data_IF_308903805123
#
_entry.id   IF_308903805123
#
_cell.length_a   1.000
_cell.length_b   1.000
_cell.length_c   1.000
_cell.angle_alpha   90.00
_cell.angle_beta   90.00
_cell.angle_gamma   90.00
#
_symmetry.space_group_name_H-M   'P 1'
#
loop_
_entity.id
_entity.type
_entity.pdbx_description
1 polymer ?
#
# COMPACT_ATOMS: atom_id res chain seq x y z
N UNK A 1 67.77 21.24 -31.38
CA UNK A 1 66.55 22.45 -31.18
C UNK A 1 65.82 22.31 -30.37
N UNK A 2 65.61 23.41 -29.80
CA UNK A 2 64.36 23.60 -28.64
C UNK A 2 64.12 23.03 -27.41
N UNK A 3 65.10 23.37 -26.08
CA UNK A 3 64.36 23.25 -24.56
C UNK A 3 64.27 24.51 -24.19
N UNK A 4 63.13 24.91 -23.76
CA UNK A 4 63.01 26.32 -22.86
C UNK A 4 61.72 25.91 -22.63
N UNK A 5 61.49 25.57 -21.11
CA UNK A 5 61.40 26.18 -19.77
C UNK A 5 59.82 26.63 -19.46
N UNK A 6 59.01 26.02 -18.52
CA UNK A 6 57.67 26.64 -17.71
C UNK A 6 58.09 28.05 -17.50
N UNK A 7 57.18 28.67 -16.97
CA UNK A 7 56.80 30.04 -15.80
C UNK A 7 55.51 29.76 -16.10
N UNK A 8 55.22 29.84 -14.97
CA UNK A 8 54.05 30.12 -13.88
C UNK A 8 53.82 31.95 -13.27
N UNK A 9 53.01 32.55 -13.49
CA UNK A 9 52.42 33.29 -13.25
C UNK A 9 50.89 33.17 -12.14
N UNK A 10 50.78 33.71 -11.05
CA UNK A 10 49.61 33.73 -10.19
C UNK A 10 48.84 34.85 -10.13
N UNK A 11 47.61 34.98 -9.68
CA UNK A 11 46.69 36.08 -9.39
C UNK A 11 47.00 37.38 -8.92
N UNK A 12 45.99 38.71 -9.28
CA UNK A 12 46.13 39.45 -8.45
C UNK A 12 44.50 40.49 -8.55
N UNK A 13 44.44 40.88 -7.55
CA UNK A 13 43.35 41.73 -7.19
C UNK A 13 43.14 43.58 -7.65
N UNK A 14 41.97 43.95 -7.62
CA UNK A 14 41.80 45.90 -7.59
C UNK A 14 41.11 45.61 -8.98
N UNK A 15 40.07 46.38 -8.92
CA UNK A 15 38.74 47.04 -7.91
C UNK A 15 38.08 47.98 -8.29
N UNK A 16 36.59 48.82 -7.45
CA UNK A 16 36.00 50.03 -7.81
C UNK A 16 34.85 49.83 -8.99
N UNK A 17 33.86 50.27 -9.88
CA UNK A 17 32.76 50.88 -8.45
C UNK A 17 31.57 51.12 -8.97
N UNK A 18 30.26 51.27 -8.38
CA UNK A 18 29.17 51.36 -8.80
C UNK A 18 28.70 52.33 -9.21
N UNK A 19 27.72 52.08 -9.76
CA UNK A 19 26.60 53.43 -10.29
C UNK A 19 24.93 52.31 -10.90
N UNK A 20 24.26 52.59 -10.27
CA UNK A 20 22.66 53.58 -9.93
C UNK A 20 22.01 53.21 -11.51
N UNK A 21 20.88 53.26 -11.49
CA UNK A 21 19.61 53.88 -11.67
C UNK A 21 18.45 53.03 -11.25
N UNK A 22 17.99 53.78 -10.08
CA UNK A 22 16.66 53.77 -10.05
C UNK A 22 15.67 54.38 -11.17
N UNK A 23 14.75 53.47 -11.42
CA UNK A 23 13.42 54.38 -11.88
C UNK A 23 11.90 54.05 -11.60
N UNK A 24 11.46 55.01 -10.85
CA UNK A 24 10.45 55.11 -10.13
C UNK A 24 8.69 55.19 -10.92
N UNK A 25 7.95 54.20 -10.38
CA UNK A 25 6.52 54.57 -10.07
C UNK A 25 5.62 55.18 -11.51
N UNK A 26 4.56 54.36 -11.83
CA UNK A 26 3.32 55.23 -11.26
C UNK A 26 2.46 54.17 -11.30
N UNK A 27 1.14 53.80 -10.70
CA UNK A 27 0.19 54.87 -10.13
C UNK A 27 -1.03 54.50 -10.96
N UNK A 28 -1.86 53.58 -10.48
CA UNK A 28 -3.20 54.26 -10.43
C UNK A 28 -4.07 53.41 -9.15
N UNK A 29 -5.13 54.59 -8.43
CA UNK A 29 -5.63 54.20 -7.00
C UNK A 29 -6.85 53.42 -7.73
N UNK A 30 -7.60 53.56 -6.46
CA UNK A 30 -9.18 52.87 -6.17
C UNK A 30 -9.20 51.42 -6.55
N UNK A 31 -10.71 51.01 -6.00
CA UNK A 31 -11.43 51.21 -4.59
C UNK A 31 -12.84 50.31 -4.18
N UNK A 32 -12.86 50.04 -3.37
CA UNK A 32 -14.46 49.21 -2.92
C UNK A 32 -14.36 48.23 -1.90
N UNK A 33 -14.46 48.76 -0.96
CA UNK A 33 -15.21 47.70 0.05
C UNK A 33 -16.50 46.99 -0.40
N UNK A 34 -16.72 46.26 -0.15
CA UNK A 34 -17.87 45.06 0.33
C UNK A 34 -17.62 44.03 1.86
N UNK A 35 -18.76 44.89 2.58
CA UNK A 35 -18.78 43.82 3.65
C UNK A 35 -19.95 42.83 3.18
N UNK A 36 -19.95 41.83 3.17
CA UNK A 36 -20.94 41.00 3.60
C UNK A 36 -21.00 39.58 4.25
N UNK A 37 -21.42 39.87 5.54
CA UNK A 37 -21.49 38.59 6.54
C UNK A 37 -22.70 38.12 6.00
N UNK A 38 -23.14 36.80 6.54
CA UNK A 38 -23.96 35.98 6.96
C UNK A 38 -23.61 35.13 7.11
N UNK A 39 -23.40 34.57 8.68
CA UNK A 39 -23.99 33.69 9.51
C UNK A 39 -23.31 32.01 9.64
N UNK A 40 -23.02 31.51 10.32
CA UNK A 40 -23.28 30.10 11.30
C UNK A 40 -23.79 29.32 10.81
N UNK A 41 -23.30 28.14 10.36
CA UNK A 41 -24.26 26.59 10.34
C UNK A 41 -23.15 25.50 10.78
N UNK A 42 -22.80 25.54 12.24
CA UNK A 42 -23.28 24.09 13.03
C UNK A 42 -22.40 23.23 12.37
N UNK A 43 -21.71 22.97 13.68
CA UNK A 43 -20.77 21.96 14.06
C UNK A 43 -22.01 20.22 14.93
N UNK A 44 -22.00 19.31 13.40
CA UNK A 44 -22.41 18.29 13.32
C UNK A 44 -21.50 16.99 14.29
N UNK A 45 -21.74 17.46 15.71
CA UNK A 45 -20.79 15.98 16.64
C UNK A 45 -21.91 14.93 16.48
N UNK A 46 -21.19 13.99 15.90
CA UNK A 46 -21.78 12.99 15.71
C UNK A 46 -21.50 11.89 17.25
N UNK A 47 -22.23 12.12 18.69
CA UNK A 47 -21.70 11.50 19.92
C UNK A 47 -22.71 10.12 19.41
N UNK A 48 -22.11 9.39 19.37
CA UNK A 48 -23.06 7.63 19.53
C UNK A 48 -23.27 7.24 21.14
N UNK A 49 -24.40 7.51 21.95
CA UNK A 49 -24.63 6.72 23.08
C UNK A 49 -24.70 5.24 23.18
N UNK A 50 -23.82 4.40 23.35
CA UNK A 50 -24.62 2.94 23.77
C UNK A 50 -23.61 3.04 24.74
N UNK A 51 -24.56 3.21 26.38
CA UNK A 51 -24.03 2.74 27.32
C UNK A 51 -23.69 1.14 27.90
N UNK A 52 -22.86 0.88 28.00
CA UNK A 52 -22.26 -0.28 28.83
C UNK A 52 -22.94 0.07 30.42
N UNK A 53 -24.04 -0.57 30.60
CA UNK A 53 -24.56 -1.18 32.06
C UNK A 53 -23.75 -1.94 32.71
N UNK A 54 -22.96 -1.36 33.77
CA UNK A 54 -22.06 -1.65 34.70
C UNK A 54 -23.00 -2.48 35.41
N UNK A 55 -22.51 -3.81 36.24
CA UNK A 55 -23.45 -4.41 37.05
C UNK A 55 -22.39 -5.14 37.94
N UNK A 56 -22.60 -3.92 38.82
CA UNK A 56 -21.40 -4.28 40.69
C UNK A 56 -22.17 -5.97 40.77
N UNK A 57 -21.50 -6.43 41.21
CA UNK A 57 -21.42 -8.00 41.50
C UNK A 57 -20.19 -8.35 42.46
N UNK A 58 -20.11 -8.29 43.96
CA UNK A 58 -18.66 -8.36 44.59
C UNK A 58 -18.25 -9.92 44.59
N UNK A 59 -17.10 -9.75 44.33
CA UNK A 59 -16.12 -10.87 45.05
C UNK A 59 -16.81 -11.99 45.99
N UNK A 60 -16.27 -13.36 45.40
CA UNK A 60 -15.61 -14.41 46.26
C UNK A 60 -14.62 -15.19 45.63
N UNK A 61 -13.33 -15.31 46.46
CA UNK A 61 -12.58 -16.17 45.81
C UNK A 61 -12.77 -17.50 45.98
N UNK A 62 -13.18 -18.96 45.23
CA UNK A 62 -12.61 -19.90 45.75
C UNK A 62 -12.20 -20.77 44.39
N UNK A 63 -10.89 -21.53 44.71
CA UNK A 63 -10.34 -22.37 44.21
C UNK A 63 -10.91 -23.72 43.73
N UNK A 64 -11.18 -23.98 42.38
CA UNK A 64 -11.95 -25.04 42.04
C UNK A 64 -11.42 -25.59 40.77
N UNK A 65 -10.54 -26.86 40.84
CA UNK A 65 -9.92 -27.48 39.85
C UNK A 65 -11.48 -28.04 39.28
N UNK A 66 -12.18 -28.09 38.04
CA UNK A 66 -13.04 -28.61 37.38
C UNK A 66 -12.06 -29.70 36.09
N UNK A 67 -12.08 -30.75 36.16
CA UNK A 67 -11.87 -32.17 35.52
C UNK A 67 -12.73 -32.23 34.60
N UNK A 68 -12.48 -32.17 33.23
CA UNK A 68 -13.97 -32.46 32.19
C UNK A 68 -14.17 -33.54 32.24
N UNK A 69 -15.15 -34.31 33.48
CA UNK A 69 -15.79 -35.78 32.81
C UNK A 69 -16.14 -36.42 31.68
N UNK A 70 -15.58 -36.52 30.90
CA UNK A 70 -16.45 -37.06 29.51
C UNK A 70 -17.48 -38.08 29.53
N UNK A 71 -18.41 -38.23 29.52
CA UNK A 71 -19.64 -39.04 29.36
C UNK A 71 -19.39 -40.59 28.45
N UNK A 72 -18.43 -41.51 28.80
CA UNK A 72 -18.58 -42.86 28.41
C UNK A 72 -19.66 -43.43 28.12
N UNK A 73 -19.86 -43.67 26.12
CA UNK A 73 -20.42 -44.86 25.61
C UNK A 73 -20.68 -45.66 25.97
N UNK A 74 -21.70 -46.61 26.51
CA UNK A 74 -22.19 -47.65 26.91
C UNK A 74 -22.06 -48.85 25.95
N UNK A 75 -21.08 -49.71 26.26
CA UNK A 75 -20.99 -50.85 25.43
C UNK A 75 -22.27 -52.20 25.95
N UNK A 76 -22.95 -52.73 24.74
CA UNK A 76 -23.72 -53.41 24.85
C UNK A 76 -23.62 -54.80 24.18
N UNK A 77 -22.77 -55.85 23.97
CA UNK A 77 -22.96 -56.96 23.57
C UNK A 77 -23.86 -57.88 23.86
N UNK A 78 -25.22 -58.12 23.37
CA UNK A 78 -25.17 -59.99 23.19
C UNK A 78 -26.48 -59.96 22.40
N UNK A 79 -26.26 -60.88 21.15
CA UNK A 79 -27.90 -61.34 20.50
C UNK A 79 -27.05 -61.65 18.94
N UNK A 80 -26.84 -62.77 18.95
CA UNK A 80 -26.94 -64.16 17.70
C UNK A 80 -28.51 -64.24 17.47
N UNK A 81 -28.57 -63.97 16.41
CA UNK A 81 -29.94 -65.07 15.72
C UNK A 81 -29.27 -64.64 14.40
N UNK A 82 -28.75 -66.11 13.78
CA UNK A 82 -29.37 -66.85 12.54
C UNK A 82 -30.38 -66.67 11.86
N UNK A 83 -30.88 -66.28 10.69
CA UNK A 83 -32.11 -66.67 10.21
C UNK A 83 -31.64 -65.93 8.10
N UNK A 84 -32.02 -67.37 7.38
CA UNK A 84 -32.46 -67.31 6.39
C UNK A 84 -31.44 -66.20 5.20
N UNK A 85 -31.08 -66.85 4.04
CA UNK A 85 -31.41 -66.06 2.92
C UNK A 85 -32.34 -65.88 1.62
N UNK A 86 -32.83 -64.53 1.33
CA UNK A 86 -33.81 -64.51 0.26
C UNK A 86 -32.79 -63.84 -0.42
N UNK A 87 -32.20 -64.03 -1.54
CA UNK A 87 -31.68 -63.52 -2.98
C UNK A 87 -33.34 -62.66 -3.85
N UNK A 88 -33.72 -61.23 -3.18
CA UNK A 88 -34.29 -60.60 -4.29
C UNK A 88 -33.70 -59.67 -4.30
N UNK A 89 -33.15 -59.91 -5.51
CA UNK A 89 -32.55 -58.45 -6.28
C UNK A 89 -33.87 -57.74 -6.85
N UNK A 90 -33.44 -56.38 -5.85
CA UNK A 90 -34.27 -54.88 -5.62
C UNK A 90 -33.38 -54.31 -6.14
N UNK A 91 -32.38 -53.89 -7.11
CA UNK A 91 -31.42 -52.55 -7.66
C UNK A 91 -32.56 -51.57 -8.07
N UNK A 92 -32.78 -51.18 -6.26
CA UNK A 92 -33.68 -49.67 -6.53
C UNK A 92 -31.91 -48.57 -7.04
N UNK A 93 -32.65 -47.74 -8.48
CA UNK A 93 -31.87 -46.99 -8.73
C UNK A 93 -31.18 -45.76 -7.66
N UNK A 94 -30.25 -45.97 -7.15
CA UNK A 94 -29.95 -45.31 -6.68
C UNK A 94 -29.87 -43.36 -6.82
N UNK A 95 -31.04 -42.42 -6.08
CA UNK A 95 -31.28 -41.24 -6.53
C UNK A 95 -30.31 -40.56 -6.33
N UNK A 96 -29.93 -40.18 -7.31
CA UNK A 96 -28.22 -39.18 -7.13
C UNK A 96 -29.12 -37.57 -7.03
N UNK A 97 -29.12 -37.71 -5.37
CA UNK A 97 -29.87 -36.07 -4.67
C UNK A 97 -28.50 -35.37 -5.28
N UNK A 98 -29.02 -34.48 -6.21
CA UNK A 98 -27.56 -33.50 -6.67
C UNK A 98 -27.35 -32.31 -5.30
N UNK A 99 -26.16 -32.57 -5.58
CA UNK A 99 -25.08 -31.97 -4.43
C UNK A 99 -25.98 -30.80 -4.02
N UNK A 100 -26.31 -30.37 -2.36
CA UNK A 100 -26.88 -29.70 -2.04
C UNK A 100 -26.09 -28.19 -2.06
N UNK A 101 -26.98 -27.36 -2.83
CA UNK A 101 -25.80 -25.94 -3.04
C UNK A 101 -26.27 -25.50 -1.62
N UNK A 102 -25.18 -24.90 -0.78
CA UNK A 102 -25.34 -24.17 0.34
C UNK A 102 -24.72 -22.94 -0.24
N UNK A 103 -25.94 -22.12 0.01
CA UNK A 103 -26.04 -20.44 -0.42
C UNK A 103 -24.97 -20.30 0.59
N UNK A 104 -23.96 -19.34 0.29
CA UNK A 104 -23.18 -18.36 1.44
C UNK A 104 -23.68 -17.08 1.14
N UNK A 105 -23.44 -16.38 2.88
CA UNK A 105 -24.35 -14.81 2.78
C UNK A 105 -24.00 -14.06 1.77
N UNK A 106 -24.75 -13.24 0.96
CA UNK A 106 -24.27 -12.70 -0.48
C UNK A 106 -23.12 -11.84 0.00
N UNK A 107 -22.73 -11.33 1.31
CA UNK A 107 -21.31 -10.54 1.73
C UNK A 107 -20.69 -11.25 1.29
N UNK A 108 -20.14 -12.64 1.91
CA UNK A 108 -19.27 -13.28 1.56
C UNK A 108 -18.70 -13.97 -0.04
N UNK A 109 -20.00 -13.64 -0.89
CA UNK A 109 -20.07 -14.20 -2.09
C UNK A 109 -19.58 -13.18 -3.02
N UNK A 110 -19.72 -11.76 -2.98
CA UNK A 110 -19.07 -10.71 -2.86
C UNK A 110 -18.16 -10.16 -2.77
N UNK A 111 -17.56 -10.60 -1.58
CA UNK A 111 -15.88 -10.04 -1.21
C UNK A 111 -15.20 -11.97 -1.88
N UNK A 112 -15.82 -12.56 -1.96
CA UNK A 112 -15.38 -13.40 -2.73
C UNK A 112 -14.81 -13.61 -4.46
N UNK A 113 -15.94 -12.85 -5.05
CA UNK A 113 -16.19 -11.97 -6.68
C UNK A 113 -15.27 -11.46 -6.87
N UNK A 114 -14.96 -10.07 -5.65
CA UNK A 114 -14.30 -8.79 -5.96
C UNK A 114 -12.65 -9.75 -5.91
N UNK A 115 -12.42 -10.53 -4.97
CA UNK A 115 -11.14 -11.15 -4.68
C UNK A 115 -10.53 -12.00 -6.01
N UNK A 116 -11.35 -12.79 -6.69
CA UNK A 116 -11.29 -13.54 -8.06
C UNK A 116 -11.41 -12.40 -9.08
N UNK A 117 -11.86 -10.89 -9.03
CA UNK A 117 -11.77 -10.25 -10.58
C UNK A 117 -10.55 -9.43 -10.14
N UNK A 118 -9.63 -9.21 -8.59
CA UNK A 118 -8.35 -8.59 -8.49
C UNK A 118 -7.42 -9.66 -9.06
N UNK A 119 -7.66 -10.65 -8.28
CA UNK A 119 -6.42 -11.53 -8.85
C UNK A 119 -6.17 -11.44 -10.28
N UNK A 120 -7.53 -11.95 -10.94
CA UNK A 120 -7.29 -12.49 -12.57
C UNK A 120 -7.30 -11.09 -13.30
N UNK A 121 -7.50 -9.85 -12.68
CA UNK A 121 -6.73 -8.41 -13.63
C UNK A 121 -5.22 -8.33 -13.16
N UNK A 122 -4.75 -8.93 -12.27
CA UNK A 122 -2.98 -9.00 -11.70
C UNK A 122 -2.38 -10.28 -12.66
N UNK A 123 -3.35 -11.23 -12.90
CA UNK A 123 -2.90 -12.11 -13.80
C UNK A 123 -2.04 -11.47 -15.21
N UNK A 124 -3.62 -11.26 -15.82
CA UNK A 124 -3.80 -10.34 -16.90
C UNK A 124 -2.08 -9.81 -17.18
N UNK A 125 -1.80 -8.41 -16.40
CA UNK A 125 -0.83 -7.65 -16.24
C UNK A 125 0.32 -8.49 -16.18
N UNK A 126 0.07 -9.54 -15.21
CA UNK A 126 1.95 -10.02 -15.08
C UNK A 126 2.11 -11.18 -16.57
N UNK A 127 1.16 -11.12 -17.48
CA UNK A 127 1.26 -12.34 -18.62
C UNK A 127 1.84 -11.09 -19.27
N UNK A 128 1.43 -9.73 -19.84
CA UNK A 128 1.74 -8.89 -20.41
C UNK A 128 3.11 -8.54 -20.40
N UNK A 129 3.91 -8.27 -19.28
CA UNK A 129 5.00 -7.86 -18.23
C UNK A 129 5.73 -8.54 -17.34
N UNK A 130 6.51 -8.44 -17.34
CA UNK A 130 7.52 -9.10 -15.82
C UNK A 130 7.66 -7.72 -15.12
N UNK A 131 6.86 -7.88 -14.07
CA UNK A 131 7.51 -6.92 -13.20
C UNK A 131 8.18 -7.45 -11.67
N UNK A 132 9.64 -6.74 -11.56
CA UNK A 132 10.03 -7.25 -10.66
C UNK A 132 9.63 -6.94 -9.05
N UNK A 133 10.20 -7.80 -7.91
CA UNK A 133 9.47 -7.88 -6.58
C UNK A 133 10.69 -6.55 -5.78
N UNK A 134 9.36 -5.25 -5.64
CA UNK A 134 9.76 -4.08 -5.28
C UNK A 134 9.65 -4.38 -3.92
N UNK A 135 10.56 -4.22 -3.06
CA UNK A 135 10.04 -3.81 -1.22
C UNK A 135 10.61 -2.70 -0.70
N UNK A 136 10.18 -2.35 0.40
CA UNK A 136 11.03 -1.44 1.15
C UNK A 136 12.54 -1.05 0.86
N UNK A 137 12.93 -0.14 0.62
CA UNK A 137 14.73 -0.17 0.98
C UNK A 137 15.24 -0.46 -0.03
N UNK A 138 14.66 -0.86 -1.30
CA UNK A 138 14.85 -0.95 -2.80
C UNK A 138 15.52 0.49 -3.46
N UNK A 139 16.53 0.23 -4.10
CA UNK A 139 16.75 1.53 -4.75
C UNK A 139 16.20 1.01 -6.37
N UNK A 140 15.46 1.59 -7.00
CA UNK A 140 14.85 1.54 -8.46
C UNK A 140 14.64 2.83 -9.26
N UNK A 141 15.45 2.51 -10.26
CA UNK A 141 15.57 3.30 -11.40
C UNK A 141 14.42 2.69 -12.26
N UNK A 142 12.76 3.09 -12.74
CA UNK A 142 11.72 3.55 -13.72
C UNK A 142 12.07 4.39 -14.81
N UNK A 143 11.33 3.55 -15.89
CA UNK A 143 10.99 4.33 -17.17
C UNK A 143 9.25 4.77 -17.62
N UNK A 144 9.01 6.08 -16.82
CA UNK A 144 7.32 6.58 -17.06
C UNK A 144 7.49 7.13 -18.42
N UNK A 145 6.18 6.58 -19.07
CA UNK A 145 5.49 7.06 -19.93
C UNK A 145 5.07 8.40 -19.73
N UNK A 146 4.81 9.87 -19.05
CA UNK A 146 3.94 10.90 -19.01
C UNK A 146 3.25 11.23 -20.25
N UNK A 147 1.73 11.30 -20.40
CA UNK A 147 0.89 11.53 -21.08
C UNK A 147 0.78 12.57 -21.77
N UNK A 148 1.18 13.63 -20.88
CA UNK A 148 1.77 15.76 -21.52
C UNK A 148 3.01 15.50 -22.61
N UNK A 149 4.12 14.24 -22.13
CA UNK A 149 5.17 14.66 -22.79
C UNK A 149 5.67 13.22 -23.60
N UNK A 150 4.65 12.98 -24.84
CA UNK A 150 4.52 11.77 -25.54
C UNK A 150 6.13 11.53 -26.32
N UNK A 151 6.60 12.47 -26.11
CA UNK A 151 8.19 12.45 -27.29
C UNK A 151 9.07 11.81 -26.27
N UNK A 152 9.47 11.54 -25.20
CA UNK A 152 10.50 11.06 -24.59
C UNK A 152 9.63 10.39 -23.19
N UNK A 153 10.45 9.26 -22.76
CA UNK A 153 10.31 8.41 -21.25
C UNK A 153 10.98 8.99 -20.09
N UNK A 154 10.51 9.58 -19.22
CA UNK A 154 11.01 9.79 -18.46
C UNK A 154 11.69 9.14 -16.80
N UNK A 155 13.23 9.14 -17.26
CA UNK A 155 13.30 7.74 -15.59
C UNK A 155 13.60 8.65 -14.89
N UNK A 156 13.17 7.84 -13.95
CA UNK A 156 13.30 8.15 -12.18
C UNK A 156 14.02 7.22 -11.48
N UNK A 157 14.89 7.60 -10.45
CA UNK A 157 15.55 6.92 -9.72
C UNK A 157 15.48 7.13 -8.48
N UNK A 158 15.54 6.40 -7.26
CA UNK A 158 15.22 6.72 -6.38
C UNK A 158 15.00 5.41 -5.14
N UNK A 159 14.81 5.32 -3.79
CA UNK A 159 14.61 4.77 -2.81
C UNK A 159 12.67 4.48 -2.17
N UNK A 160 12.23 3.07 -2.79
CA UNK A 160 10.92 2.84 -1.94
C UNK A 160 11.17 2.76 -0.80
N UNK A 161 10.43 3.77 0.11
CA UNK A 161 10.34 3.98 1.30
C UNK A 161 8.91 2.79 1.94
N UNK A 162 7.95 2.80 1.26
CA UNK A 162 6.58 2.36 1.21
C UNK A 162 6.32 1.60 0.30
N UNK A 163 5.94 0.01 0.44
CA UNK A 163 4.77 -0.09 -0.67
C UNK A 163 3.26 -1.09 0.30
N UNK A 164 2.15 -0.43 -1.12
CA UNK A 164 0.50 -0.75 0.13
C UNK A 164 0.50 -2.13 -1.11
N UNK A 165 -0.39 -3.40 -0.29
CA UNK A 165 -0.34 -4.44 -1.32
C UNK A 165 -1.85 -3.84 -1.33
N UNK A 166 -2.49 -4.02 -2.59
CA UNK A 166 -3.76 -3.90 -2.75
C UNK A 166 -4.71 -4.52 -4.09
N UNK A 167 -4.12 -5.33 -4.37
CA UNK A 167 -4.37 -6.44 -5.50
C UNK A 167 -3.96 -5.04 -6.88
N UNK A 168 -4.49 -5.00 -8.00
CA UNK A 168 -4.94 -4.31 -9.11
C UNK A 168 -3.80 -2.71 -8.71
N UNK A 169 -4.47 -2.77 -7.58
CA UNK A 169 -4.16 -0.93 -6.63
C UNK A 169 -2.93 -0.74 -5.95
N UNK A 170 -2.04 -2.15 -6.06
CA UNK A 170 -0.54 -2.17 -5.46
C UNK A 170 -0.12 -0.95 -5.66
N UNK A 171 0.36 -0.11 -4.97
CA UNK A 171 1.31 1.10 -4.89
C UNK A 171 2.53 1.08 -4.31
N UNK A 172 3.63 1.48 -5.02
CA UNK A 172 4.72 1.96 -3.90
C UNK A 172 5.30 3.39 -3.82
N UNK A 173 5.90 4.01 -2.79
CA UNK A 173 6.21 5.01 -2.71
C UNK A 173 7.79 5.57 -2.72
N UNK A 174 8.03 5.84 -3.79
CA UNK A 174 9.75 6.48 -4.36
C UNK A 174 10.02 7.92 -3.74
N UNK A 175 10.83 7.93 -2.89
CA UNK A 175 11.92 8.89 -2.48
C UNK A 175 13.56 9.14 -3.32
N UNK A 176 13.61 10.88 -3.87
CA UNK A 176 14.42 10.90 -4.39
C UNK A 176 14.51 12.74 -3.91
N UNK A 177 15.98 13.33 -4.20
CA UNK A 177 16.35 14.80 -4.01
C UNK A 177 16.24 15.04 -5.29
N UNK A 178 16.17 16.08 -5.64
CA UNK A 178 16.15 16.57 -6.77
C UNK A 178 16.15 18.22 -6.56
N UNK A 179 17.18 18.59 -7.07
CA UNK A 179 17.84 19.68 -6.95
C UNK A 179 17.98 20.23 -5.24
N UNK A 180 18.40 19.31 -4.53
CA UNK A 180 18.19 19.57 -3.29
C UNK A 180 17.05 19.26 -2.17
N UNK A 181 15.52 19.54 -2.90
CA UNK A 181 14.28 19.23 -2.28
C UNK A 181 13.93 18.02 -2.59
N UNK A 182 13.69 17.24 -1.47
CA UNK A 182 12.87 15.67 -0.96
C UNK A 182 11.88 15.56 -2.14
N UNK A 183 11.79 14.89 -3.07
CA UNK A 183 10.62 14.63 -3.77
C UNK A 183 9.84 13.65 -3.49
N UNK A 184 8.70 13.16 -3.42
CA UNK A 184 8.20 11.64 -3.47
C UNK A 184 7.18 11.63 -4.44
N UNK A 185 6.96 10.32 -4.55
CA UNK A 185 5.88 9.98 -5.77
C UNK A 185 5.74 8.59 -5.26
N UNK A 186 4.12 8.41 -5.77
CA UNK A 186 3.59 7.33 -5.89
C UNK A 186 2.97 7.11 -6.82
N UNK A 187 3.40 5.36 -7.05
CA UNK A 187 3.33 4.67 -8.53
C UNK A 187 2.58 3.15 -8.43
N UNK A 188 1.23 3.34 -8.97
CA UNK A 188 0.83 2.11 -9.61
C UNK A 188 1.64 1.41 -9.70
N UNK A 189 1.98 -0.34 -9.05
CA UNK A 189 2.61 -1.01 -9.39
C UNK A 189 2.56 -1.70 -11.10
N UNK A 190 1.13 -1.97 -11.19
CA UNK A 190 0.59 -2.19 -12.52
C UNK A 190 -0.08 -1.32 -13.59
N UNK A 191 0.91 -0.48 -13.44
CA UNK A 191 0.27 0.60 -14.34
C UNK A 191 0.89 0.69 -15.78
N UNK A 192 0.21 0.70 -17.01
CA UNK A 192 1.18 0.81 -18.27
C UNK A 192 1.67 2.07 -18.84
N UNK A 193 1.75 3.02 -17.82
CA UNK A 193 2.29 4.47 -17.75
C UNK A 193 3.86 3.87 -17.95
N UNK A 194 4.15 2.37 -17.07
CA UNK A 194 5.27 2.13 -16.47
C UNK A 194 5.81 1.15 -17.44
N UNK A 195 7.12 1.61 -18.15
CA UNK A 195 8.09 0.81 -19.55
C UNK A 195 8.64 -0.46 -18.88
N UNK A 196 9.40 -0.22 -17.89
CA UNK A 196 10.29 -0.59 -17.62
C UNK A 196 10.95 -0.43 -15.87
N UNK A 197 10.83 -1.29 -15.01
CA UNK A 197 11.11 -1.29 -13.69
C UNK A 197 12.74 -1.93 -13.37
N UNK A 198 13.76 -1.43 -13.23
CA UNK A 198 15.07 -1.92 -12.68
C UNK A 198 15.68 -2.01 -11.04
N UNK A 199 15.82 -2.93 -10.61
CA UNK A 199 16.19 -2.68 -9.26
C UNK A 199 17.75 -2.66 -9.25
N UNK A 200 17.81 -1.76 -9.05
CA UNK A 200 19.39 -1.36 -8.99
C UNK A 200 20.53 -2.00 -7.77
N UNK A 201 19.80 -1.51 -6.49
CA UNK A 201 20.66 -2.08 -5.15
C UNK A 201 19.15 -2.38 -4.53
N UNK A 202 19.52 -3.39 -3.55
CA UNK A 202 18.76 -3.83 -2.00
C UNK A 202 19.22 -3.42 -0.70
N UNK A 203 18.99 -2.42 0.15
CA UNK A 203 19.40 -1.81 1.11
C UNK A 203 18.45 -3.09 2.08
N UNK A 204 19.52 -3.48 3.43
CA UNK A 204 19.04 -4.03 4.59
C UNK A 204 18.18 -2.88 5.56
N UNK A 205 17.31 -3.02 5.52
CA UNK A 205 16.22 -2.32 6.46
C UNK A 205 14.97 -2.54 7.37
N UNK A 206 14.70 -2.43 8.41
CA UNK A 206 14.33 -3.12 9.63
C UNK A 206 12.51 -2.92 9.79
N UNK A 207 12.65 -1.80 9.12
CA UNK A 207 11.26 -1.11 9.20
C UNK A 207 10.30 -1.70 8.01
N UNK A 208 8.89 -2.18 7.81
CA UNK A 208 8.66 -1.99 6.44
C UNK A 208 8.39 -0.97 5.83
N UNK A 209 8.01 0.43 6.58
CA UNK A 209 8.01 1.78 5.94
C UNK A 209 9.28 3.18 6.19
N UNK A 210 9.82 3.20 5.82
CA UNK A 210 10.87 3.74 5.89
C UNK A 210 10.57 6.05 6.02
N UNK A 211 9.60 6.08 6.61
CA UNK A 211 9.37 7.42 6.76
C UNK A 211 9.85 8.10 7.34
N UNK A 212 11.03 7.84 8.45
CA UNK A 212 11.91 8.58 8.99
C UNK A 212 12.80 9.18 7.69
N UNK A 213 13.06 8.45 6.60
CA UNK A 213 13.89 8.99 5.72
C UNK A 213 13.65 10.44 5.08
N UNK A 214 12.70 10.91 5.55
CA UNK A 214 12.37 12.20 5.55
C UNK A 214 13.05 13.25 6.54
N UNK A 215 13.25 13.07 7.77
CA UNK A 215 14.07 13.77 8.39
C UNK A 215 15.53 13.09 8.34
N UNK A 216 16.20 13.07 7.50
CA UNK A 216 17.32 12.44 7.12
C UNK A 216 18.07 12.67 6.33
N UNK A 217 18.82 14.11 6.29
CA UNK A 217 19.04 14.25 4.87
C UNK A 217 19.96 14.10 4.21
N UNK A 218 20.47 12.50 4.26
CA UNK A 218 20.69 11.44 3.23
C UNK A 218 21.14 10.68 3.83
N UNK A 219 20.02 9.70 3.53
CA UNK A 219 19.91 7.88 4.24
C UNK A 219 20.59 7.01 3.79
N UNK A 220 21.50 6.97 2.23
CA UNK A 220 22.03 5.90 1.50
C UNK A 220 23.04 6.48 0.77
N UNK A 221 23.79 7.25 1.29
CA UNK A 221 25.07 7.43 0.85
C UNK A 221 25.96 5.56 1.29
N UNK A 222 26.63 4.83 0.21
CA UNK A 222 27.03 3.59 0.40
C UNK A 222 27.67 3.06 1.87
#
# INVERSE_FOLDING_TARGET
MQSLLRRVYLAGSHGSAAKLLDRAASGVAQSGANLLSIKHLSSCSWIRPFGNSIVSGDSVHSHGFCVNTMPMRGLSTVGSAEVSVEEESSDSPAVEHPPRIKFKRPDKTARHIMNILNKEAVDKVRGEREIPDVQPGCIIQMRLQVPENKRRESTLKGIVIARRNAGINTTFRLRRLVAGVGVESVFPLYSPNIKEIKVLDRKKVRRAKLYYLRDRMNALKK
#
